data_IF_593501247076
#
_entry.id   IF_593501247076
#
_cell.length_a   1.000
_cell.length_b   1.000
_cell.length_c   1.000
_cell.angle_alpha   90.00
_cell.angle_beta   90.00
_cell.angle_gamma   90.00
#
_symmetry.space_group_name_H-M   'P 1'
#
loop_
_entity.id
_entity.type
_entity.pdbx_description
1 polymer ?
#
# COMPACT_ATOMS: atom_id res chain seq x y z
N UNK A 1 3.76 -49.65 -16.80
CA UNK A 1 5.04 -48.58 -16.53
C UNK A 1 4.21 -47.72 -17.67
N UNK A 2 4.05 -46.85 -17.61
CA UNK A 2 3.15 -45.77 -17.90
C UNK A 2 3.36 -44.42 -17.16
N UNK A 3 4.98 -43.98 -18.12
CA UNK A 3 5.35 -42.13 -17.57
C UNK A 3 4.11 -41.12 -17.77
N UNK A 4 4.22 -40.86 -16.12
CA UNK A 4 3.49 -39.52 -16.15
C UNK A 4 4.60 -38.78 -17.00
N UNK A 5 4.38 -37.80 -17.80
CA UNK A 5 5.25 -36.63 -18.17
C UNK A 5 4.71 -35.72 -17.35
N UNK A 6 5.49 -35.46 -16.67
CA UNK A 6 5.24 -33.93 -15.77
C UNK A 6 5.81 -32.71 -16.46
N UNK A 7 4.69 -31.91 -17.12
CA UNK A 7 5.03 -30.77 -17.62
C UNK A 7 5.46 -29.64 -16.21
N UNK A 8 6.82 -29.86 -16.49
CA UNK A 8 7.35 -28.98 -15.36
C UNK A 8 6.43 -27.18 -15.58
N UNK A 9 5.76 -27.29 -14.26
CA UNK A 9 5.63 -25.44 -14.64
C UNK A 9 6.73 -24.70 -14.17
N UNK A 10 7.41 -24.44 -14.98
CA UNK A 10 8.17 -23.58 -15.13
C UNK A 10 7.41 -21.88 -14.79
N UNK A 11 6.96 -21.91 -13.40
CA UNK A 11 6.44 -20.66 -13.10
C UNK A 11 7.48 -19.64 -13.53
N UNK A 12 7.04 -18.46 -14.57
CA UNK A 12 7.97 -17.54 -15.11
C UNK A 12 8.45 -16.70 -13.52
N UNK A 13 9.85 -16.83 -13.25
CA UNK A 13 10.52 -15.99 -12.49
C UNK A 13 10.54 -14.69 -12.78
N UNK A 14 9.66 -13.55 -11.99
CA UNK A 14 9.92 -12.17 -13.32
C UNK A 14 10.37 -11.25 -12.21
N UNK A 15 10.99 -10.36 -12.39
CA UNK A 15 11.46 -9.09 -11.49
C UNK A 15 12.24 -8.02 -12.29
N UNK A 16 11.84 -6.88 -11.79
CA UNK A 16 12.50 -5.34 -12.29
C UNK A 16 11.54 -4.03 -11.51
N UNK A 17 11.74 -3.37 -12.36
CA UNK A 17 11.39 -1.99 -11.55
C UNK A 17 9.56 -2.00 -12.07
N UNK A 18 8.72 -1.53 -10.92
CA UNK A 18 7.32 -1.39 -11.37
C UNK A 18 6.66 -0.29 -12.31
N UNK A 19 5.72 -0.39 -13.38
CA UNK A 19 5.31 0.65 -13.97
C UNK A 19 4.51 1.43 -13.09
N UNK A 20 4.67 2.83 -13.81
CA UNK A 20 3.68 3.47 -12.97
C UNK A 20 2.46 4.73 -13.65
N UNK A 21 1.32 4.78 -12.79
CA UNK A 21 0.56 6.02 -13.39
C UNK A 21 0.22 7.07 -12.36
N UNK A 22 0.15 8.02 -12.65
CA UNK A 22 -0.57 9.09 -11.92
C UNK A 22 -1.99 9.07 -11.96
N UNK A 23 -2.05 8.91 -10.96
CA UNK A 23 -3.90 8.88 -10.60
C UNK A 23 -4.36 10.01 -9.35
N UNK A 24 -5.53 10.35 -9.10
CA UNK A 24 -6.06 10.74 -7.98
C UNK A 24 -5.35 12.55 -8.31
N UNK A 25 -4.54 12.96 -7.76
CA UNK A 25 -3.71 14.09 -7.56
C UNK A 25 -2.22 14.30 -7.48
N UNK A 26 -1.93 15.02 -7.66
CA UNK A 26 -0.44 15.57 -7.77
C UNK A 26 0.45 14.75 -6.94
N UNK A 27 1.91 13.68 -6.66
CA UNK A 27 2.22 12.76 -5.94
C UNK A 27 1.57 11.34 -5.73
N UNK A 28 0.42 11.60 -6.11
CA UNK A 28 -0.86 10.19 -6.35
C UNK A 28 0.25 9.28 -7.23
N UNK A 29 0.18 7.81 -6.95
CA UNK A 29 1.18 7.18 -8.08
C UNK A 29 0.77 5.55 -7.78
N UNK A 30 -0.13 4.92 -9.04
CA UNK A 30 -0.06 3.46 -9.14
C UNK A 30 0.87 3.11 -9.41
N UNK A 31 1.37 1.52 -9.00
CA UNK A 31 2.31 0.98 -9.66
C UNK A 31 1.71 -0.56 -9.79
N UNK A 32 2.11 -0.95 -10.49
CA UNK A 32 1.97 -2.23 -11.51
C UNK A 32 3.08 -3.16 -11.82
N UNK A 33 3.26 -4.79 -12.11
CA UNK A 33 4.36 -5.27 -12.08
C UNK A 33 4.65 -5.50 -14.16
N UNK A 34 3.35 -5.13 -14.46
CA UNK A 34 3.32 -5.01 -15.90
C UNK A 34 2.04 -4.08 -16.53
N UNK A 35 1.76 -4.19 -17.47
CA UNK A 35 0.27 -3.61 -17.66
C UNK A 35 -0.45 -4.67 -17.97
N UNK A 36 -0.15 -6.16 -17.87
CA UNK A 36 -1.04 -7.66 -18.23
C UNK A 36 -1.60 -7.04 -16.46
N UNK A 37 -0.36 -7.94 -15.49
CA UNK A 37 -0.53 -7.39 -14.08
C UNK A 37 -1.79 -6.30 -13.80
N UNK A 38 -1.94 -5.20 -14.54
CA UNK A 38 -2.57 -3.77 -13.90
C UNK A 38 -4.00 -4.25 -14.74
N UNK A 39 -4.15 -4.40 -15.45
CA UNK A 39 -5.46 -5.38 -16.08
C UNK A 39 -6.23 -6.47 -15.74
N UNK A 40 -5.19 -7.43 -14.91
CA UNK A 40 -5.73 -8.62 -13.93
C UNK A 40 -6.13 -8.33 -12.71
N UNK A 41 -5.87 -6.77 -12.09
CA UNK A 41 -6.35 -6.79 -10.90
C UNK A 41 -7.42 -6.59 -10.43
N UNK A 42 -7.40 -7.05 -9.36
CA UNK A 42 -8.81 -6.93 -8.85
C UNK A 42 -9.53 -5.56 -8.49
N UNK A 43 -10.48 -5.49 -8.80
CA UNK A 43 -11.10 -3.86 -7.95
C UNK A 43 -11.05 -3.67 -6.82
N UNK A 44 -10.85 -2.15 -6.30
CA UNK A 44 -9.91 -1.85 -5.33
C UNK A 44 -11.59 -1.64 -4.66
N UNK A 45 -11.03 -2.02 -3.05
CA UNK A 45 -12.02 -1.84 -2.04
C UNK A 45 -11.50 -1.14 -1.00
N UNK A 46 -10.50 -0.43 -1.38
CA UNK A 46 -9.68 0.38 -0.39
C UNK A 46 -10.27 1.99 -1.03
N UNK A 47 -10.81 2.01 -1.81
CA UNK A 47 -11.07 3.25 -2.52
C UNK A 47 -12.67 3.89 -2.50
N UNK A 48 -12.84 5.18 -2.09
CA UNK A 48 -14.59 5.64 -2.17
C UNK A 48 -14.89 5.30 -3.73
N UNK A 49 -14.05 5.54 -4.69
CA UNK A 49 -14.72 5.52 -5.98
C UNK A 49 -12.99 4.44 -6.82
N UNK A 50 -13.77 3.28 -7.21
CA UNK A 50 -12.61 2.30 -7.27
C UNK A 50 -12.20 2.90 -8.83
N UNK A 51 -13.09 3.52 -9.61
CA UNK A 51 -12.55 4.27 -10.40
C UNK A 51 -11.32 5.19 -10.81
N UNK A 52 -11.29 5.87 -9.87
CA UNK A 52 -10.14 6.87 -9.51
C UNK A 52 -8.84 6.18 -9.61
N UNK A 53 -8.78 4.96 -8.92
CA UNK A 53 -7.68 3.98 -8.88
C UNK A 53 -7.14 3.61 -10.17
N UNK A 54 -8.17 3.28 -11.03
CA UNK A 54 -8.55 3.11 -12.52
C UNK A 54 -7.64 3.76 -13.53
N UNK A 55 -8.13 5.63 -13.21
CA UNK A 55 -7.86 6.33 -13.85
C UNK A 55 -6.71 7.31 -13.99
N UNK A 56 -5.49 7.49 -14.99
CA UNK A 56 -4.57 8.04 -15.23
C UNK A 56 -5.11 9.75 -15.07
N UNK A 57 -4.17 10.49 -14.28
CA UNK A 57 -4.31 11.98 -14.89
C UNK A 57 -3.13 12.36 -15.73
N UNK A 58 -3.63 13.73 -16.49
CA UNK A 58 -2.55 13.83 -17.00
C UNK A 58 -1.62 14.62 -16.04
N UNK A 59 -0.53 14.33 -15.64
CA UNK A 59 0.74 15.31 -14.34
C UNK A 59 1.65 15.81 -15.83
N UNK A 60 2.04 17.07 -15.12
CA UNK A 60 3.12 17.59 -15.70
C UNK A 60 4.40 16.60 -16.04
N UNK A 61 4.01 15.82 -16.31
CA UNK A 61 5.38 14.52 -16.52
C UNK A 61 6.03 14.39 -15.32
N UNK A 62 5.94 14.43 -14.14
CA UNK A 62 6.59 14.34 -12.98
C UNK A 62 6.77 12.74 -12.40
N UNK A 63 7.54 12.59 -12.25
CA UNK A 63 8.17 10.88 -12.45
C UNK A 63 8.28 10.51 -10.64
N UNK A 64 7.94 9.58 -10.12
CA UNK A 64 7.90 9.63 -8.73
C UNK A 64 9.02 9.32 -8.12
N UNK A 65 9.48 9.53 -7.23
CA UNK A 65 11.18 10.05 -6.22
C UNK A 65 11.02 8.67 -6.31
N UNK A 66 10.31 7.57 -5.26
CA UNK A 66 10.39 6.54 -5.06
C UNK A 66 9.55 4.88 -5.94
N UNK A 67 10.76 4.54 -6.86
CA UNK A 67 9.44 3.21 -7.55
C UNK A 67 9.63 1.78 -6.88
N UNK A 68 9.06 1.67 -6.48
CA UNK A 68 9.35 -0.22 -6.17
C UNK A 68 9.34 -0.65 -6.86
N UNK A 69 10.71 -1.94 -6.61
CA UNK A 69 10.66 -3.43 -7.57
C UNK A 69 9.97 -4.58 -7.08
N UNK A 70 9.87 -5.23 -8.22
CA UNK A 70 8.88 -6.23 -7.73
C UNK A 70 9.64 -7.40 -8.27
N UNK A 71 9.64 -8.70 -7.42
CA UNK A 71 10.17 -10.27 -7.87
C UNK A 71 8.45 -11.03 -7.71
N UNK A 72 8.47 -11.64 -8.70
CA UNK A 72 7.36 -12.58 -8.70
C UNK A 72 7.63 -14.19 -8.82
N UNK A 73 7.48 -14.86 -7.59
CA UNK A 73 7.95 -16.11 -7.21
C UNK A 73 7.06 -17.32 -7.20
N UNK A 74 6.58 -17.98 -7.91
CA UNK A 74 5.24 -19.49 -7.89
C UNK A 74 4.26 -18.41 -7.25
N UNK A 75 3.98 -17.40 -7.89
CA UNK A 75 2.66 -16.58 -8.26
C UNK A 75 2.60 -16.03 -6.97
N UNK A 76 3.39 -15.73 -6.43
CA UNK A 76 3.50 -14.70 -5.11
C UNK A 76 4.18 -13.18 -5.29
N UNK A 77 3.92 -12.09 -5.05
CA UNK A 77 4.14 -11.06 -5.63
C UNK A 77 4.96 -10.18 -4.35
N UNK A 78 6.34 -9.76 -4.23
CA UNK A 78 7.04 -9.58 -3.23
C UNK A 78 7.77 -7.68 -4.09
N UNK A 79 7.30 -7.27 -3.49
CA UNK A 79 7.24 -5.85 -3.66
C UNK A 79 8.42 -5.10 -2.42
N UNK A 80 9.96 -4.17 -3.40
CA UNK A 80 10.20 -3.43 -2.02
C UNK A 80 10.66 -2.28 -2.24
N UNK A 81 10.27 -1.27 -1.80
CA UNK A 81 10.53 0.53 -1.52
C UNK A 81 11.68 0.33 -0.57
N UNK A 82 12.33 1.08 -1.35
CA UNK A 82 13.78 1.85 -0.40
C UNK A 82 13.92 3.72 -0.25
N UNK A 83 13.45 3.53 1.10
CA UNK A 83 14.15 4.63 1.84
C UNK A 83 15.17 4.98 2.48
N UNK A 84 15.61 6.46 2.01
CA UNK A 84 16.65 6.93 2.89
C UNK A 84 16.99 6.53 4.69
N UNK A 85 18.12 6.40 5.18
CA UNK A 85 18.81 5.97 6.03
C UNK A 85 17.81 6.79 7.29
N UNK A 86 17.45 6.34 8.03
CA UNK A 86 16.87 7.04 9.65
C UNK A 86 15.27 7.49 9.30
N UNK A 87 15.20 7.11 7.99
CA UNK A 87 13.41 6.75 7.93
C UNK A 87 12.84 5.82 8.95
N UNK A 88 11.76 6.68 9.62
CA UNK A 88 10.65 5.83 10.72
C UNK A 88 9.58 5.52 10.19
N UNK A 89 9.28 4.01 10.49
CA UNK A 89 7.65 3.55 9.81
C UNK A 89 6.91 3.62 10.95
N UNK A 90 5.59 3.62 10.35
CA UNK A 90 4.07 3.66 11.13
C UNK A 90 2.69 3.17 10.14
N UNK A 91 2.03 2.95 11.27
CA UNK A 91 0.70 2.54 10.37
C UNK A 91 0.48 1.08 10.07
N UNK A 92 0.20 0.46 9.37
CA UNK A 92 0.07 -1.87 9.22
C UNK A 92 -1.55 -2.04 10.09
N UNK A 93 -1.94 -0.52 10.53
CA UNK A 93 -3.53 -1.14 11.12
C UNK A 93 -3.33 -1.40 12.73
N UNK A 94 -4.13 -2.39 13.32
CA UNK A 94 -4.51 -3.27 14.21
C UNK A 94 -3.36 -4.02 14.83
N UNK A 95 -2.43 -3.46 15.55
CA UNK A 95 -1.26 -4.08 15.95
C UNK A 95 -0.80 -3.58 17.51
N UNK A 96 -0.23 -4.86 17.93
CA UNK A 96 0.23 -4.88 19.32
C UNK A 96 1.52 -4.16 19.36
N UNK A 97 2.18 -3.71 20.41
CA UNK A 97 3.45 -3.12 20.73
C UNK A 97 3.35 -1.36 20.19
N UNK A 98 4.73 -0.99 20.77
CA UNK A 98 5.01 0.02 20.51
C UNK A 98 4.83 0.80 18.97
N UNK A 99 3.49 1.95 18.87
CA UNK A 99 3.31 3.24 17.64
C UNK A 99 4.29 2.98 16.08
N UNK A 100 5.28 2.84 16.61
CA UNK A 100 6.78 3.00 15.25
C UNK A 100 6.96 1.35 15.14
N UNK A 101 7.14 1.35 13.92
CA UNK A 101 6.83 -0.09 12.61
C UNK A 101 8.87 -0.49 11.99
N UNK A 102 9.17 0.59 12.52
CA UNK A 102 10.81 0.11 12.13
C UNK A 102 11.26 -0.97 12.87
N UNK A 103 11.95 -2.15 12.14
CA UNK A 103 12.12 -3.04 12.53
C UNK A 103 11.15 -4.02 12.69
N UNK A 104 9.90 -4.15 12.26
CA UNK A 104 8.82 -4.71 12.56
C UNK A 104 8.64 -6.02 11.44
N UNK A 105 8.07 -6.76 11.32
CA UNK A 105 7.28 -7.52 10.48
C UNK A 105 5.82 -8.34 10.85
N UNK A 106 5.20 -8.04 10.01
CA UNK A 106 3.59 -8.14 10.49
C UNK A 106 2.72 -8.80 9.62
N UNK A 107 1.79 -9.52 9.88
CA UNK A 107 0.82 -10.30 8.79
C UNK A 107 -0.14 -9.43 8.94
N UNK A 108 -1.13 -9.50 7.75
CA UNK A 108 -2.50 -8.91 7.90
C UNK A 108 -3.01 -9.94 7.22
N UNK A 109 -3.76 -10.57 8.81
CA UNK A 109 -4.91 -11.88 8.22
C UNK A 109 -5.53 -11.85 10.20
N UNK A 110 -6.72 -11.94 9.59
CA UNK A 110 -7.81 -11.40 10.63
C UNK A 110 -7.99 -12.49 11.08
N UNK A 111 -7.31 -13.04 12.33
CA UNK A 111 -7.68 -14.09 13.75
C UNK A 111 -8.25 -14.02 14.73
N UNK A 112 -9.51 -14.51 15.15
CA UNK A 112 -9.65 -14.76 16.51
C UNK A 112 -8.64 -14.35 17.76
N UNK A 113 -8.31 -13.47 18.07
CA UNK A 113 -6.97 -12.72 19.43
C UNK A 113 -7.55 -13.00 20.44
N UNK A 114 -8.42 -13.88 21.06
CA UNK A 114 -8.87 -14.05 22.65
C UNK A 114 -7.26 -13.77 23.67
N UNK A 115 -7.30 -13.27 24.41
CA UNK A 115 -6.10 -13.13 25.52
C UNK A 115 -4.79 -13.01 24.48
N UNK A 116 -4.98 -11.64 23.48
CA UNK A 116 -3.90 -10.97 22.79
C UNK A 116 -2.80 -10.35 23.83
N UNK A 117 -1.75 -10.60 23.94
CA UNK A 117 -0.12 -9.55 24.04
C UNK A 117 0.28 -9.11 23.01
N UNK A 118 2.32 -8.72 23.61
CA UNK A 118 2.36 -7.57 22.97
C UNK A 118 3.48 -8.48 21.77
N UNK A 119 3.40 -9.88 22.14
CA UNK A 119 3.76 -10.77 21.46
C UNK A 119 2.86 -11.18 19.64
N UNK A 120 1.84 -10.87 19.76
CA UNK A 120 0.77 -10.88 18.81
C UNK A 120 0.87 -10.80 17.49
N UNK A 121 1.00 -11.46 16.37
CA UNK A 121 1.41 -10.73 15.23
C UNK A 121 0.28 -10.30 14.29
N UNK A 122 -1.09 -10.52 14.45
CA UNK A 122 -2.26 -10.54 13.61
C UNK A 122 -3.35 -10.27 14.58
N UNK A 123 -3.95 -9.22 14.58
CA UNK A 123 -5.44 -9.33 15.47
C UNK A 123 -6.34 -9.50 14.40
N UNK A 124 -8.09 -8.11 14.47
CA UNK A 124 -8.87 -8.03 14.03
C UNK A 124 -9.06 -7.64 12.79
N UNK A 125 -8.22 -6.56 12.27
CA UNK A 125 -8.25 -5.69 11.24
C UNK A 125 -7.10 -5.68 10.54
N UNK A 126 -6.82 -5.57 9.38
CA UNK A 126 -5.90 -5.68 8.30
C UNK A 126 -5.84 -4.48 7.61
N UNK A 127 -4.92 -3.67 8.04
CA UNK A 127 -4.39 -2.75 6.81
C UNK A 127 -3.35 -2.93 6.18
N UNK A 128 -3.42 -2.69 5.08
CA UNK A 128 -1.89 -2.78 4.25
C UNK A 128 -1.21 -1.14 3.67
N UNK A 129 -1.71 -0.64 4.86
CA UNK A 129 -0.74 0.52 4.38
C UNK A 129 0.59 1.13 5.46
N UNK A 130 1.32 1.67 4.98
CA UNK A 130 2.32 2.08 5.50
C UNK A 130 2.95 3.37 5.53
N UNK A 131 3.07 4.28 7.12
CA UNK A 131 3.55 5.75 6.65
C UNK A 131 4.85 5.69 6.86
N UNK A 132 5.86 6.23 6.09
CA UNK A 132 7.01 6.25 6.10
C UNK A 132 7.55 8.23 6.47
N UNK A 133 8.44 8.39 7.70
CA UNK A 133 8.49 9.65 8.08
C UNK A 133 10.18 9.98 7.48
N UNK A 134 10.34 10.69 6.24
CA UNK A 134 11.77 10.98 6.48
C UNK A 134 12.69 11.71 7.38
N UNK A 135 14.43 11.41 7.39
CA UNK A 135 14.77 12.42 8.09
C UNK A 135 14.39 13.77 7.93
N UNK A 136 14.41 14.54 7.31
CA UNK A 136 13.86 15.77 6.53
C UNK A 136 12.58 16.17 7.59
N UNK A 137 12.16 15.33 8.06
CA UNK A 137 10.81 15.54 8.38
C UNK A 137 9.27 15.51 7.21
N UNK A 138 10.13 15.15 5.76
CA UNK A 138 8.65 14.81 4.98
C UNK A 138 7.69 13.62 4.84
N UNK A 139 7.41 12.74 4.19
CA UNK A 139 6.91 11.76 4.50
C UNK A 139 5.71 11.26 3.30
N UNK A 140 5.71 9.49 2.85
CA UNK A 140 5.36 9.52 1.95
C UNK A 140 4.45 8.35 2.22
N UNK A 141 3.00 7.90 2.28
CA UNK A 141 2.20 6.96 2.24
C UNK A 141 2.42 5.98 1.41
N UNK A 142 2.53 4.53 1.89
CA UNK A 142 2.63 3.56 1.11
C UNK A 142 1.36 2.67 0.99
N UNK A 143 0.30 1.97 0.43
CA UNK A 143 -0.68 1.12 0.69
C UNK A 143 -0.52 0.00 -0.70
N UNK A 144 -0.71 -1.36 -0.27
CA UNK A 144 -0.44 -2.51 -0.87
C UNK A 144 -1.62 -2.70 -1.27
N UNK A 145 -2.49 -2.42 -2.20
CA UNK A 145 -4.09 -3.04 -2.26
C UNK A 145 -4.42 -4.30 -2.60
N UNK A 146 -4.65 -4.97 -1.87
CA UNK A 146 -5.00 -5.99 -1.69
C UNK A 146 -5.51 -6.86 -0.50
N UNK A 147 -6.78 -7.33 -0.69
CA UNK A 147 -7.13 -7.77 -0.02
C UNK A 147 -7.15 -9.13 1.06
N UNK A 148 -6.33 -9.87 0.04
CA UNK A 148 -5.57 -11.12 0.25
C UNK A 148 -4.59 -11.27 1.34
N UNK A 149 -3.95 -12.29 2.13
CA UNK A 149 -3.17 -12.02 3.19
C UNK A 149 -2.11 -11.89 2.94
N UNK A 150 -1.29 -10.82 3.39
CA UNK A 150 -0.58 -9.66 3.16
C UNK A 150 0.44 -9.78 4.07
N UNK A 151 2.12 -10.12 3.91
CA UNK A 151 3.07 -9.31 4.62
C UNK A 151 3.48 -8.09 4.46
N UNK A 152 3.71 -7.11 5.94
CA UNK A 152 4.46 -6.20 5.34
C UNK A 152 6.31 -6.67 7.06
N UNK A 153 6.91 -6.19 5.69
CA UNK A 153 8.31 -6.84 6.56
C UNK A 153 8.73 -5.67 6.29
N UNK A 154 9.47 -4.35 7.53
CA UNK A 154 10.07 -3.33 7.89
C UNK A 154 11.25 -3.48 9.20
N UNK A 155 11.95 -4.61 8.22
CA UNK A 155 13.42 -4.73 8.50
C UNK A 155 14.39 -4.33 8.18
N UNK A 156 15.58 -3.77 8.61
CA UNK A 156 16.62 -2.64 8.03
C UNK A 156 16.90 -3.35 6.86
N UNK A 157 17.27 -4.47 6.77
CA UNK A 157 17.42 -5.25 5.28
C UNK A 157 16.79 -4.89 3.98
N UNK A 158 15.41 -4.64 4.49
CA UNK A 158 14.20 -4.09 3.40
C UNK A 158 13.80 -2.84 3.16
N UNK A 159 13.66 -2.63 4.28
CA UNK A 159 13.08 -0.96 4.38
C UNK A 159 11.91 -1.22 4.55
N UNK A 160 11.70 -1.53 3.30
CA UNK A 160 9.92 -1.80 3.27
C UNK A 160 9.66 -2.91 2.50
N UNK A 161 9.13 -4.22 2.64
CA UNK A 161 8.76 -5.24 2.05
C UNK A 161 7.33 -5.70 1.55
N UNK A 162 6.48 -5.97 0.88
CA UNK A 162 5.34 -6.37 0.87
C UNK A 162 5.40 -7.34 -0.06
N UNK A 163 4.34 -8.90 0.64
CA UNK A 163 4.43 -10.18 0.46
C UNK A 163 2.83 -10.13 0.17
N UNK A 164 2.01 -10.74 -1.04
CA UNK A 164 0.89 -11.02 -1.15
C UNK A 164 0.94 -12.06 -2.49
N UNK A 165 -0.69 -13.04 -2.66
CA UNK A 165 -0.60 -13.56 -3.67
C UNK A 165 -2.07 -13.25 -4.10
N UNK A 166 -2.81 -12.91 -5.55
CA UNK A 166 -1.99 -12.83 -6.62
C UNK A 166 -1.26 -11.94 -6.68
N UNK A 167 -0.51 -11.28 -8.13
CA UNK A 167 -0.62 -9.93 -7.90
C UNK A 167 -1.38 -8.71 -7.55
N UNK A 168 -0.55 -7.64 -7.07
CA UNK A 168 -1.66 -6.26 -6.53
C UNK A 168 -0.90 -5.42 -6.74
N UNK A 169 -1.50 -4.15 -6.74
CA UNK A 169 -0.83 -2.94 -7.19
C UNK A 169 -0.17 -2.15 -5.84
N UNK A 170 1.04 -1.26 -6.25
CA UNK A 170 1.45 -0.21 -5.02
C UNK A 170 0.57 0.98 -5.22
N UNK A 171 -0.11 1.95 -4.36
CA UNK A 171 -0.40 2.79 -4.54
C UNK A 171 0.68 3.90 -3.44
N UNK A 172 1.12 5.08 -4.41
CA UNK A 172 2.03 6.16 -3.02
C UNK A 172 1.71 6.96 -3.08
N UNK A 173 1.61 8.04 -1.66
CA UNK A 173 0.98 9.46 -1.38
C UNK A 173 2.06 9.98 -1.16
N UNK A 174 2.39 10.77 -2.07
CA UNK A 174 3.57 12.08 -1.94
C UNK A 174 4.81 11.43 -2.55
N UNK A 175 6.31 11.78 -1.96
CA UNK A 175 6.60 12.80 -0.78
C UNK A 175 6.11 13.73 -0.46
N UNK A 176 5.49 14.39 0.27
CA UNK A 176 4.69 15.46 1.10
C UNK A 176 5.78 15.94 1.71
N UNK A 177 5.49 17.17 2.13
CA UNK A 177 6.32 18.15 3.41
C UNK A 177 5.79 17.88 4.48
N UNK A 178 4.87 16.55 5.04
CA UNK A 178 4.59 16.48 6.23
C UNK A 178 3.83 15.03 6.04
N UNK A 179 3.52 14.39 7.51
CA UNK A 179 2.73 13.19 7.72
C UNK A 179 1.27 13.76 7.49
N UNK A 180 0.80 14.38 7.79
CA UNK A 180 -0.61 15.32 7.78
C UNK A 180 -0.95 15.40 6.70
N UNK A 181 0.19 15.63 5.70
CA UNK A 181 -0.75 15.92 4.28
C UNK A 181 -0.87 14.48 3.44
N UNK A 182 -0.06 13.59 4.22
CA UNK A 182 -0.12 11.90 3.59
C UNK A 182 -1.00 11.73 3.97
N UNK A 183 -1.82 11.80 5.30
CA UNK A 183 -3.22 11.46 5.65
C UNK A 183 -4.65 12.32 5.18
N UNK A 184 -4.25 13.47 5.09
CA UNK A 184 -4.97 14.07 3.76
C UNK A 184 -5.38 13.83 2.64
N UNK A 185 -4.23 13.24 1.89
CA UNK A 185 -4.02 12.92 0.38
C UNK A 185 -4.96 11.49 0.58
N UNK A 186 -4.48 10.55 1.37
CA UNK A 186 -4.83 9.43 1.31
C UNK A 186 -6.57 9.11 2.07
N UNK A 187 -7.02 10.18 2.75
CA UNK A 187 -8.31 10.00 3.38
C UNK A 187 -9.42 10.68 2.47
N UNK A 188 -8.75 11.59 1.16
CA UNK A 188 -9.58 11.67 -0.18
C UNK A 188 -9.80 10.20 -0.94
N UNK A 189 -8.55 9.50 -0.50
CA UNK A 189 -8.75 8.15 -1.59
C UNK A 189 -9.73 7.02 -1.08
N UNK A 190 -9.41 6.88 -0.10
CA UNK A 190 -9.88 5.90 1.21
C UNK A 190 -11.47 6.45 1.82
N UNK A 191 -12.10 8.18 1.78
CA UNK A 191 -13.16 8.28 2.31
C UNK A 191 -12.80 8.73 3.74
N UNK A 192 -13.18 9.99 3.95
CA UNK A 192 -13.45 10.52 5.13
C UNK A 192 -14.55 9.93 6.03
N UNK A 193 -14.52 9.73 7.37
CA UNK A 193 -15.39 9.25 8.57
C UNK A 193 -16.83 10.04 8.70
N UNK A 194 -16.59 11.10 8.08
CA UNK A 194 -17.98 12.64 7.99
C UNK A 194 -17.94 12.89 7.05
N UNK A 195 -18.93 11.89 6.25
CA UNK A 195 -19.42 12.22 4.35
C UNK A 195 -21.09 13.31 5.09
N UNK A 196 -21.34 13.34 6.42
CA UNK A 196 -22.21 13.96 6.67
C UNK A 196 -22.30 14.86 7.27
N UNK A 197 -20.70 15.80 7.32
CA UNK A 197 -20.37 16.79 9.01
C UNK A 197 -20.12 18.26 7.61
N UNK A 198 -19.61 17.81 6.90
CA UNK A 198 -18.61 19.22 5.57
C UNK A 198 -20.26 19.72 5.04
N UNK A 199 -21.28 18.94 4.83
CA UNK A 199 -22.95 19.52 4.23
C UNK A 199 -23.42 20.54 4.78
N UNK A 200 -23.73 20.15 6.05
CA UNK A 200 -24.47 21.17 7.31
C UNK A 200 -23.12 22.82 7.87
N UNK A 201 -21.76 22.61 7.69
CA UNK A 201 -21.32 23.95 7.77
C UNK A 201 -21.08 24.42 7.00
N UNK A 202 -21.38 24.35 5.07
CA UNK A 202 -21.32 25.54 4.03
C UNK A 202 -22.58 25.65 4.13
N UNK A 203 -23.83 25.21 4.38
CA UNK A 203 -25.55 25.63 4.02
C UNK A 203 -25.75 26.46 5.68
N UNK A 204 -24.78 26.63 7.10
CA UNK A 204 -25.33 28.13 7.42
C UNK A 204 -24.46 28.82 7.43
N UNK A 205 -23.21 29.63 6.62
CA UNK A 205 -23.15 30.61 6.34
C UNK A 205 -23.46 31.27 5.30
N UNK A 206 -24.66 31.27 4.56
CA UNK A 206 -25.17 31.52 3.70
C UNK A 206 -26.22 32.23 3.82
N UNK A 207 -26.37 32.66 4.86
CA UNK A 207 -28.24 33.28 5.20
C UNK A 207 -27.80 34.30 6.40
N UNK A 208 -27.41 35.74 6.10
CA UNK A 208 -27.43 36.89 7.09
C UNK A 208 -26.80 37.72 6.20
#
# INVERSE_FOLDING_TARGET
MAGREGTAVTGDMRSGNMIFEPILEDGVFRFDCSTDDRNAAFPSVSFVNPVDRETPISSDHRVPSYIPTFECVLGQQIVKIKFPYGTSFYGTGEVSGQLERTGKRVFLWNTSAWGFGPGTTTLYQSHPWVLAVLPDGGAIGVLADTTRRCEIDLRKEFNVKFIAQPSYPIITFGPFASPTDVLISFSRAIGIFLTYCLSCITQNLGDN
#
